data_IF_513157557645
#
_entry.id   IF_513157557645
#
_cell.length_a   1.000
_cell.length_b   1.000
_cell.length_c   1.000
_cell.angle_alpha   90.00
_cell.angle_beta   90.00
_cell.angle_gamma   90.00
#
_symmetry.space_group_name_H-M   'P 1'
#
loop_
_entity.id
_entity.type
_entity.pdbx_description
1 polymer ?
#
# COMPACT_ATOMS: atom_id res chain seq x y z
N UNK A 1 -80.35 -10.97 -59.10
CA UNK A 1 -81.01 -11.48 -59.49
C UNK A 1 -82.13 -11.60 -60.64
N UNK A 2 -82.25 -11.34 -61.57
CA UNK A 2 -83.67 -10.80 -62.28
C UNK A 2 -84.86 -12.00 -62.12
N UNK A 3 -85.82 -11.04 -61.73
CA UNK A 3 -87.25 -11.59 -61.98
C UNK A 3 -87.56 -12.59 -62.26
N UNK A 4 -87.31 -12.43 -63.44
CA UNK A 4 -87.60 -13.61 -64.43
C UNK A 4 -86.60 -15.05 -64.75
N UNK A 5 -85.64 -14.64 -63.90
CA UNK A 5 -84.69 -16.06 -63.40
C UNK A 5 -85.63 -16.40 -62.18
N UNK A 6 -86.22 -15.65 -61.37
CA UNK A 6 -86.66 -16.63 -60.13
C UNK A 6 -87.83 -16.76 -60.13
N UNK A 7 -88.77 -16.26 -61.85
CA UNK A 7 -90.25 -16.67 -61.76
C UNK A 7 -89.88 -18.35 -63.05
N UNK A 8 -88.49 -18.38 -63.76
CA UNK A 8 -88.40 -19.70 -63.95
C UNK A 8 -87.81 -21.00 -62.96
N UNK A 9 -87.18 -20.70 -62.42
CA UNK A 9 -87.28 -21.68 -61.14
C UNK A 9 -88.31 -22.14 -60.61
N UNK A 10 -89.19 -21.07 -60.15
CA UNK A 10 -90.36 -20.69 -59.67
C UNK A 10 -91.44 -22.04 -60.45
N UNK A 11 -91.71 -21.74 -61.55
CA UNK A 11 -92.25 -22.62 -62.53
C UNK A 11 -91.56 -24.21 -62.96
N UNK A 12 -90.16 -24.45 -62.75
CA UNK A 12 -89.36 -25.54 -62.52
C UNK A 12 -89.62 -26.40 -61.34
N UNK A 13 -89.63 -25.74 -60.13
CA UNK A 13 -90.78 -26.69 -58.95
C UNK A 13 -92.09 -27.02 -59.02
N UNK A 14 -92.92 -26.59 -60.12
CA UNK A 14 -94.54 -26.50 -60.19
C UNK A 14 -94.35 -27.85 -61.22
N UNK A 15 -93.19 -27.44 -61.78
CA UNK A 15 -93.31 -28.52 -63.01
C UNK A 15 -92.89 -30.51 -62.31
N UNK A 16 -92.19 -30.48 -61.45
CA UNK A 16 -92.05 -31.66 -60.57
C UNK A 16 -93.34 -32.10 -59.90
N UNK A 17 -94.24 -31.12 -58.97
CA UNK A 17 -95.09 -30.98 -58.61
C UNK A 17 -96.69 -31.40 -59.20
N UNK A 18 -96.18 -31.25 -59.92
CA UNK A 18 -97.59 -31.20 -60.64
C UNK A 18 -97.81 -32.09 -62.25
N UNK A 19 -97.91 -33.10 -62.61
CA UNK A 19 -97.78 -33.68 -63.77
C UNK A 19 -98.87 -33.59 -64.59
N UNK A 20 -100.08 -33.09 -64.50
CA UNK A 20 -101.38 -32.54 -65.59
C UNK A 20 -100.50 -30.93 -65.87
N UNK A 21 -100.55 -31.30 -66.94
CA UNK A 21 -100.23 -29.60 -68.11
C UNK A 21 -101.65 -28.68 -67.98
N UNK A 22 -103.02 -29.07 -67.96
CA UNK A 22 -103.65 -27.94 -67.75
C UNK A 22 -103.79 -27.68 -65.51
N UNK A 23 -103.47 -28.61 -64.82
CA UNK A 23 -103.04 -28.16 -63.87
C UNK A 23 -102.07 -27.41 -63.62
N UNK A 24 -101.00 -27.53 -63.77
CA UNK A 24 -99.84 -26.98 -64.17
C UNK A 24 -99.85 -25.20 -64.90
N UNK A 25 -100.49 -25.24 -65.32
CA UNK A 25 -101.06 -23.69 -65.86
C UNK A 25 -101.85 -23.02 -65.65
N UNK A 26 -102.54 -23.66 -64.73
CA UNK A 26 -103.44 -22.67 -63.66
C UNK A 26 -102.41 -22.38 -62.53
N UNK A 27 -101.48 -23.47 -62.09
CA UNK A 27 -100.77 -23.23 -60.85
C UNK A 27 -99.90 -21.77 -61.62
N UNK A 28 -99.13 -21.79 -62.71
CA UNK A 28 -98.40 -20.72 -63.28
C UNK A 28 -99.64 -19.70 -63.60
N UNK A 29 -100.45 -19.39 -63.85
CA UNK A 29 -101.34 -18.57 -63.85
C UNK A 29 -101.43 -18.02 -62.70
N UNK A 30 -101.46 -18.53 -61.50
CA UNK A 30 -102.21 -17.78 -60.05
C UNK A 30 -100.24 -17.35 -59.64
N UNK A 31 -99.14 -18.29 -59.79
CA UNK A 31 -97.75 -18.09 -59.41
C UNK A 31 -97.84 -16.34 -60.08
N UNK A 32 -97.92 -16.16 -61.12
CA UNK A 32 -97.45 -14.85 -62.10
C UNK A 32 -98.50 -13.82 -61.32
N UNK A 33 -100.12 -14.36 -61.45
CA UNK A 33 -100.40 -13.13 -60.68
C UNK A 33 -100.38 -12.96 -59.48
N UNK A 34 -100.53 -13.67 -58.86
CA UNK A 34 -100.72 -13.03 -57.21
C UNK A 34 -99.43 -13.10 -56.92
N UNK A 35 -98.18 -14.02 -56.79
CA UNK A 35 -96.71 -13.27 -56.39
C UNK A 35 -96.04 -12.15 -57.12
N UNK A 36 -96.09 -12.20 -58.21
CA UNK A 36 -95.37 -11.56 -59.46
C UNK A 36 -96.26 -10.40 -59.64
N UNK A 37 -97.39 -10.17 -59.76
CA UNK A 37 -98.12 -8.85 -59.97
C UNK A 37 -98.58 -9.14 -61.78
N UNK A 38 -97.79 -10.05 -62.69
CA UNK A 38 -97.72 -9.95 -63.73
C UNK A 38 -99.12 -10.80 -64.37
N UNK A 39 -99.90 -9.76 -65.21
CA UNK A 39 -101.40 -10.56 -65.59
C UNK A 39 -100.87 -11.40 -66.94
N UNK A 40 -101.24 -13.02 -66.73
CA UNK A 40 -100.68 -14.34 -67.40
C UNK A 40 -101.18 -13.74 -68.85
N UNK A 41 -100.67 -13.84 -69.95
CA UNK A 41 -100.85 -14.42 -71.20
C UNK A 41 -101.08 -15.60 -71.77
N UNK A 42 -101.18 -16.01 -72.73
CA UNK A 42 -101.11 -17.19 -73.70
C UNK A 42 -99.61 -17.55 -73.71
N UNK A 43 -99.03 -16.32 -73.88
CA UNK A 43 -97.81 -16.53 -74.83
C UNK A 43 -96.65 -16.58 -73.67
N UNK A 44 -96.93 -15.88 -72.28
CA UNK A 44 -95.90 -15.95 -71.79
C UNK A 44 -96.22 -17.50 -70.77
N UNK A 45 -97.34 -17.78 -70.53
CA UNK A 45 -97.40 -19.22 -69.84
C UNK A 45 -97.24 -20.24 -71.11
N UNK A 46 -97.25 -20.18 -72.15
CA UNK A 46 -96.63 -21.08 -73.32
C UNK A 46 -94.63 -21.16 -72.85
N UNK A 47 -94.99 -19.96 -72.94
CA UNK A 47 -92.84 -19.95 -72.76
C UNK A 47 -91.82 -20.37 -71.26
N UNK A 48 -92.56 -20.61 -70.60
CA UNK A 48 -92.67 -21.04 -68.90
C UNK A 48 -92.85 -22.12 -69.16
N UNK A 49 -94.34 -22.99 -69.33
CA UNK A 49 -94.31 -23.93 -69.37
C UNK A 49 -93.72 -25.08 -70.41
N UNK A 50 -93.95 -24.40 -71.34
CA UNK A 50 -93.49 -25.70 -72.73
C UNK A 50 -93.46 -26.46 -73.30
N UNK A 51 -95.37 -27.20 -72.56
CA UNK A 51 -95.20 -28.56 -72.70
C UNK A 51 -97.37 -28.43 -73.14
N UNK A 52 -97.85 -29.28 -73.92
CA UNK A 52 -99.31 -29.15 -74.52
C UNK A 52 -99.71 -28.74 -75.55
N UNK A 53 -100.58 -28.37 -76.26
CA UNK A 53 -100.75 -27.95 -77.27
C UNK A 53 -100.85 -26.63 -77.76
N UNK A 54 -101.49 -26.07 -78.68
CA UNK A 54 -100.98 -24.67 -78.98
C UNK A 54 -102.47 -24.09 -78.03
N UNK A 55 -103.55 -24.97 -78.04
CA UNK A 55 -104.51 -23.98 -77.48
C UNK A 55 -104.98 -24.36 -75.90
N UNK A 56 -103.92 -24.72 -75.20
CA UNK A 56 -104.07 -25.73 -73.96
C UNK A 56 -103.91 -23.81 -72.87
N UNK A 57 -103.06 -23.12 -73.19
CA UNK A 57 -102.43 -21.76 -72.73
C UNK A 57 -103.77 -21.53 -72.32
N UNK A 58 -104.47 -20.96 -73.28
CA UNK A 58 -105.90 -19.68 -73.56
C UNK A 58 -107.05 -20.61 -72.94
N UNK A 59 -107.08 -21.75 -72.90
CA UNK A 59 -108.47 -22.97 -72.13
C UNK A 59 -107.94 -22.30 -70.60
N UNK A 60 -106.78 -23.16 -70.20
CA UNK A 60 -106.57 -22.55 -68.50
C UNK A 60 -106.90 -21.34 -68.62
N UNK A 61 -105.75 -19.78 -68.83
CA UNK A 61 -105.82 -18.97 -68.85
C UNK A 61 -107.79 -18.24 -68.36
N UNK A 62 -108.10 -18.79 -69.42
CA UNK A 62 -110.25 -18.51 -69.39
C UNK A 62 -110.36 -18.94 -68.39
N UNK A 63 -110.29 -20.60 -67.30
CA UNK A 63 -111.06 -20.86 -66.80
C UNK A 63 -110.23 -20.43 -65.69
N UNK A 64 -109.01 -19.67 -64.99
CA UNK A 64 -108.13 -18.97 -64.00
C UNK A 64 -109.08 -17.70 -63.66
N UNK A 65 -109.55 -16.81 -65.41
CA UNK A 65 -110.01 -15.66 -64.83
C UNK A 65 -111.88 -15.43 -64.60
N UNK A 66 -112.53 -17.28 -64.61
CA UNK A 66 -113.49 -17.81 -64.21
C UNK A 66 -113.28 -17.63 -62.71
N UNK A 67 -112.66 -18.91 -62.29
CA UNK A 67 -112.44 -19.36 -60.90
C UNK A 67 -112.00 -18.07 -59.96
N UNK A 68 -111.53 -17.06 -60.76
CA UNK A 68 -111.11 -15.81 -59.62
C UNK A 68 -112.26 -15.22 -59.22
N UNK A 69 -112.89 -14.57 -60.38
CA UNK A 69 -114.20 -13.72 -60.70
C UNK A 69 -115.27 -14.35 -59.17
N UNK A 70 -115.26 -16.10 -59.46
CA UNK A 70 -116.37 -16.50 -58.49
C UNK A 70 -115.79 -16.24 -57.03
N UNK A 71 -114.26 -16.97 -56.87
CA UNK A 71 -114.07 -16.57 -55.30
C UNK A 71 -113.42 -15.36 -54.93
N UNK A 72 -113.83 -14.44 -55.75
CA UNK A 72 -113.52 -12.71 -55.31
C UNK A 72 -115.15 -12.64 -54.95
N UNK A 73 -115.89 -13.02 -55.03
CA UNK A 73 -117.48 -12.60 -54.90
C UNK A 73 -117.59 -13.07 -53.62
N UNK A 74 -118.00 -12.08 -52.51
CA UNK A 74 -118.57 -12.53 -51.13
C UNK A 74 -120.68 -12.60 -51.43
N UNK A 75 -120.60 -14.25 -51.73
CA UNK A 75 -121.98 -14.13 -51.63
C UNK A 75 -122.20 -14.60 -50.42
N UNK A 76 -123.68 -14.21 -49.85
CA UNK A 76 -124.35 -15.00 -48.58
C UNK A 76 -125.07 -15.76 -49.53
N UNK A 77 -125.16 -17.56 -49.58
CA UNK A 77 -126.17 -18.18 -49.99
C UNK A 77 -127.17 -18.49 -48.94
N UNK A 78 -128.36 -18.26 -49.16
CA UNK A 78 -129.42 -18.88 -48.23
C UNK A 78 -130.65 -18.94 -49.01
N UNK A 79 -131.15 -20.39 -49.05
CA UNK A 79 -131.91 -20.43 -49.77
C UNK A 79 -133.35 -19.59 -49.92
N UNK A 80 -133.65 -19.07 -48.47
CA UNK A 80 -134.64 -18.28 -48.09
C UNK A 80 -134.81 -16.95 -47.94
N UNK A 81 -133.69 -16.38 -48.24
CA UNK A 81 -133.17 -14.86 -48.10
C UNK A 81 -133.53 -14.02 -49.71
N UNK A 82 -134.18 -13.01 -49.56
CA UNK A 82 -134.22 -12.27 -50.59
C UNK A 82 -132.94 -11.40 -51.54
N UNK A 83 -132.92 -11.59 -52.72
CA UNK A 83 -131.97 -11.12 -53.31
C UNK A 83 -131.22 -9.63 -52.54
N UNK A 84 -132.12 -8.94 -52.73
CA UNK A 84 -131.77 -7.48 -52.20
C UNK A 84 -130.97 -7.41 -50.73
N UNK A 85 -131.61 -8.32 -49.77
CA UNK A 85 -130.76 -8.82 -48.04
C UNK A 85 -129.51 -9.19 -48.33
N UNK A 86 -129.20 -10.13 -49.62
CA UNK A 86 -128.02 -10.78 -49.11
C UNK A 86 -126.92 -9.73 -49.78
N UNK A 87 -127.59 -9.19 -50.63
CA UNK A 87 -126.29 -8.14 -51.54
C UNK A 87 -126.09 -6.88 -50.21
N UNK A 88 -127.11 -6.67 -49.86
CA UNK A 88 -126.68 -5.18 -49.20
C UNK A 88 -125.69 -6.23 -47.45
N UNK A 89 -125.93 -7.37 -47.05
CA UNK A 89 -125.49 -8.24 -46.28
C UNK A 89 -123.81 -8.34 -46.95
N UNK A 90 -123.51 -9.33 -47.82
CA UNK A 90 -122.21 -9.00 -48.60
C UNK A 90 -121.92 -7.66 -48.84
N UNK A 91 -122.27 -6.68 -49.00
CA UNK A 91 -122.11 -4.96 -49.16
C UNK A 91 -121.21 -4.84 -47.66
N UNK A 92 -122.07 -5.17 -46.79
CA UNK A 92 -121.74 -4.70 -45.27
C UNK A 92 -120.41 -5.10 -44.51
N UNK A 93 -120.58 -7.27 -44.89
CA UNK A 93 -119.48 -7.76 -44.36
C UNK A 93 -118.41 -7.09 -45.53
N UNK A 94 -118.59 -6.75 -46.47
CA UNK A 94 -116.80 -6.31 -47.73
C UNK A 94 -116.36 -5.04 -46.70
N UNK A 95 -117.28 -4.21 -46.51
CA UNK A 95 -116.79 -2.38 -46.12
C UNK A 95 -116.46 -3.37 -44.90
N UNK A 96 -117.02 -3.55 -43.63
CA UNK A 96 -116.34 -4.27 -42.19
C UNK A 96 -115.07 -4.81 -42.27
N UNK A 97 -114.67 -5.74 -43.56
CA UNK A 97 -113.16 -6.73 -43.73
C UNK A 97 -113.02 -5.46 -44.45
N UNK A 98 -112.89 -4.53 -45.39
CA UNK A 98 -112.00 -3.61 -45.90
C UNK A 98 -111.57 -2.75 -44.62
N UNK A 99 -112.40 -2.41 -43.68
CA UNK A 99 -111.71 -1.25 -42.38
C UNK A 99 -111.42 -2.10 -41.38
N UNK A 100 -111.30 -3.40 -41.03
CA UNK A 100 -111.02 -3.89 -40.38
C UNK A 100 -109.07 -4.53 -40.86
N UNK A 101 -109.29 -4.56 -42.15
CA UNK A 101 -107.84 -4.90 -42.33
C UNK A 101 -107.37 -3.41 -42.47
N UNK A 102 -107.86 -2.42 -43.09
CA UNK A 102 -106.70 -1.18 -42.91
C UNK A 102 -106.39 -0.56 -41.69
N UNK A 103 -107.34 -0.87 -40.27
CA UNK A 103 -106.98 -0.68 -39.18
C UNK A 103 -105.82 -1.46 -38.56
N UNK A 104 -106.10 -2.56 -39.21
CA UNK A 104 -104.78 -3.79 -38.76
C UNK A 104 -103.45 -3.49 -39.22
N UNK A 105 -103.32 -3.09 -40.64
CA UNK A 105 -102.42 -2.21 -41.37
C UNK A 105 -101.53 -1.21 -40.60
N UNK A 106 -102.67 -0.25 -40.52
CA UNK A 106 -102.20 1.21 -39.62
C UNK A 106 -101.51 1.14 -38.62
N UNK A 107 -101.95 -0.36 -37.58
CA UNK A 107 -101.65 -0.70 -36.51
C UNK A 107 -100.40 -1.62 -36.50
N UNK A 108 -99.88 -2.06 -37.18
CA UNK A 108 -98.79 -2.99 -38.06
C UNK A 108 -97.80 -2.07 -38.34
N UNK A 109 -97.90 -1.03 -38.95
CA UNK A 109 -96.95 0.03 -39.05
C UNK A 109 -96.54 0.87 -38.45
N UNK A 110 -97.91 1.11 -37.45
CA UNK A 110 -97.30 1.78 -35.47
C UNK A 110 -96.07 1.13 -35.33
N UNK A 111 -96.42 -0.67 -35.10
CA UNK A 111 -95.59 -0.98 -33.93
C UNK A 111 -94.17 -1.72 -34.86
N UNK A 112 -94.17 -1.35 -36.66
CA UNK A 112 -93.14 -1.73 -37.08
C UNK A 112 -92.01 -0.53 -36.99
N UNK A 113 -92.76 0.64 -36.73
CA UNK A 113 -91.53 2.07 -36.90
C UNK A 113 -90.99 2.14 -34.96
N UNK A 114 -92.06 1.60 -34.41
CA UNK A 114 -91.90 1.64 -32.92
C UNK A 114 -90.87 0.68 -32.62
N UNK A 115 -90.90 -0.75 -32.91
CA UNK A 115 -89.69 -1.81 -32.84
C UNK A 115 -88.09 -1.00 -33.73
N UNK A 116 -88.85 -0.65 -34.92
CA UNK A 116 -87.38 0.02 -35.59
C UNK A 116 -86.98 1.23 -34.58
N UNK A 117 -87.42 2.18 -34.28
CA UNK A 117 -86.87 2.93 -33.32
C UNK A 117 -86.18 2.55 -31.77
N UNK A 118 -87.21 1.25 -31.26
CA UNK A 118 -85.88 0.41 -30.42
C UNK A 118 -84.79 -0.36 -30.95
N UNK A 119 -84.92 -0.56 -32.10
CA UNK A 119 -84.20 -1.45 -32.21
C UNK A 119 -82.68 -0.60 -32.97
N UNK A 120 -82.67 0.70 -32.95
CA UNK A 120 -82.08 1.90 -33.58
C UNK A 120 -81.56 2.43 -32.34
N UNK A 121 -82.31 2.72 -31.27
CA UNK A 121 -81.60 3.26 -29.94
C UNK A 121 -81.06 1.93 -29.65
N UNK A 122 -81.18 0.71 -29.11
CA UNK A 122 -81.02 -0.57 -28.66
C UNK A 122 -79.14 -0.55 -29.40
N UNK A 123 -79.17 -0.59 -31.02
CA UNK A 123 -78.36 -0.50 -31.50
C UNK A 123 -77.17 0.99 -30.68
N UNK A 124 -77.21 1.91 -31.31
CA UNK A 124 -76.99 3.01 -30.54
C UNK A 124 -76.36 3.11 -29.14
N UNK A 125 -77.11 2.49 -28.22
CA UNK A 125 -76.75 2.15 -26.83
C UNK A 125 -75.32 1.23 -26.66
N UNK A 126 -75.71 0.23 -28.00
CA UNK A 126 -74.48 -0.99 -27.84
C UNK A 126 -72.83 -0.54 -28.50
N UNK A 127 -73.19 0.78 -29.17
CA UNK A 127 -71.99 1.35 -29.91
C UNK A 127 -71.32 1.71 -28.81
N UNK A 128 -72.00 3.11 -28.07
CA UNK A 128 -71.59 3.95 -27.07
C UNK A 128 -71.12 3.17 -26.11
N UNK A 129 -71.69 1.82 -25.57
CA UNK A 129 -70.85 0.98 -24.71
C UNK A 129 -69.55 0.39 -24.90
N UNK A 130 -69.37 -0.15 -26.53
CA UNK A 130 -68.56 -0.93 -27.29
C UNK A 130 -67.56 0.63 -27.07
N UNK A 131 -67.45 1.76 -27.49
CA UNK A 131 -66.49 2.47 -27.97
C UNK A 131 -65.80 3.24 -26.31
N UNK A 132 -67.03 3.30 -25.01
CA UNK A 132 -66.12 2.94 -23.71
C UNK A 132 -65.34 1.91 -23.51
N UNK A 133 -65.78 0.85 -23.79
CA UNK A 133 -64.92 -0.57 -23.54
C UNK A 133 -63.75 -0.41 -24.05
N UNK A 134 -63.80 0.10 -25.63
CA UNK A 134 -62.44 0.18 -26.26
C UNK A 134 -61.29 1.14 -25.75
N UNK A 135 -62.12 2.64 -25.26
CA UNK A 135 -61.33 3.58 -24.86
C UNK A 135 -60.57 3.27 -22.88
N UNK A 136 -61.60 2.09 -22.45
CA UNK A 136 -60.97 1.91 -21.19
C UNK A 136 -59.64 1.04 -21.26
N UNK A 137 -60.07 -0.48 -22.49
CA UNK A 137 -58.90 -1.11 -22.31
C UNK A 137 -57.79 -0.15 -23.44
N UNK A 138 -57.57 0.74 -24.39
CA UNK A 138 -56.61 1.61 -24.23
C UNK A 138 -56.01 1.93 -23.40
N UNK A 139 -56.61 2.47 -22.37
CA UNK A 139 -56.06 3.36 -20.48
C UNK A 139 -55.60 2.32 -20.01
N UNK A 140 -55.58 1.14 -19.73
CA UNK A 140 -55.76 -0.49 -19.45
C UNK A 140 -53.75 -0.61 -19.47
N UNK A 141 -54.03 -0.88 -21.42
CA UNK A 141 -53.05 -0.43 -21.62
C UNK A 141 -51.94 0.22 -21.61
N UNK A 142 -51.93 1.37 -21.78
CA UNK A 142 -50.81 2.50 -21.67
C UNK A 142 -50.38 2.41 -20.19
N UNK A 143 -51.55 1.92 -19.25
CA UNK A 143 -51.73 2.01 -17.54
C UNK A 143 -50.44 1.04 -17.49
N UNK A 144 -50.81 -0.28 -18.27
CA UNK A 144 -50.05 -1.26 -18.24
C UNK A 144 -48.27 -1.54 -18.43
N UNK A 145 -47.84 -0.39 -19.68
CA UNK A 145 -46.59 -0.43 -20.36
C UNK A 145 -46.35 0.65 -18.77
N UNK A 146 -46.76 1.83 -18.57
CA UNK A 146 -46.55 2.63 -17.52
C UNK A 146 -46.03 1.87 -16.02
N UNK A 147 -46.31 0.95 -16.15
CA UNK A 147 -46.15 0.12 -15.18
C UNK A 147 -45.14 -0.53 -14.95
N UNK A 148 -44.98 -1.22 -16.23
CA UNK A 148 -43.89 -2.01 -16.50
C UNK A 148 -42.55 -1.32 -16.80
N UNK A 149 -42.60 0.19 -17.63
CA UNK A 149 -41.47 0.79 -17.61
C UNK A 149 -41.02 1.31 -16.38
N UNK A 150 -42.12 1.34 -14.96
CA UNK A 150 -41.73 2.30 -13.89
C UNK A 150 -41.18 1.03 -13.02
N UNK A 151 -41.46 -0.12 -13.09
CA UNK A 151 -40.76 -1.54 -12.82
C UNK A 151 -39.62 -1.82 -13.06
N UNK A 152 -39.19 -1.72 -14.32
CA UNK A 152 -38.10 -2.42 -15.30
C UNK A 152 -37.14 -0.66 -14.48
N UNK A 153 -37.39 0.39 -14.40
CA UNK A 153 -36.76 1.78 -13.67
C UNK A 153 -35.96 1.05 -12.13
N UNK A 154 -37.31 0.85 -11.24
CA UNK A 154 -37.21 0.36 -10.12
C UNK A 154 -36.14 -0.72 -9.90
N UNK A 155 -36.17 -1.42 -10.67
CA UNK A 155 -34.72 -2.54 -10.75
C UNK A 155 -33.94 -2.18 -11.29
N UNK A 156 -33.64 -1.56 -12.13
CA UNK A 156 -32.26 -1.04 -13.00
C UNK A 156 -31.33 -0.08 -11.45
N UNK A 157 -32.62 0.96 -11.38
CA UNK A 157 -31.82 2.06 -9.61
C UNK A 157 -31.45 0.81 -8.65
N UNK A 158 -32.30 -0.30 -8.46
CA UNK A 158 -31.63 -1.07 -7.32
C UNK A 158 -30.48 -1.72 -7.72
N UNK A 159 -30.27 -2.17 -8.74
CA UNK A 159 -29.05 -3.01 -9.52
C UNK A 159 -28.23 -1.77 -9.38
N UNK A 160 -27.91 -0.57 -9.59
CA UNK A 160 -27.09 0.57 -9.31
C UNK A 160 -26.98 0.70 -7.93
N UNK A 161 -28.11 0.84 -7.32
CA UNK A 161 -27.53 1.54 -5.97
C UNK A 161 -26.66 0.09 -4.82
N UNK A 162 -26.94 -1.25 -5.33
CA UNK A 162 -25.83 -2.18 -4.88
C UNK A 162 -24.79 -2.17 -5.64
N UNK A 163 -24.44 -1.81 -6.53
CA UNK A 163 -23.28 -1.78 -7.27
C UNK A 163 -22.60 -0.35 -6.54
N UNK A 164 -23.37 0.58 -6.09
CA UNK A 164 -22.71 1.93 -5.62
C UNK A 164 -22.41 1.43 -4.07
N UNK A 165 -23.14 0.51 -3.38
CA UNK A 165 -23.19 0.35 -2.02
C UNK A 165 -21.67 -0.65 -1.79
N UNK A 166 -21.51 -1.87 -2.55
CA UNK A 166 -20.72 -2.74 -3.02
C UNK A 166 -19.14 -2.12 -3.37
N UNK A 167 -19.08 -1.00 -3.90
CA UNK A 167 -18.08 -0.06 -4.38
C UNK A 167 -17.81 1.25 -3.00
N UNK A 168 -18.47 1.35 -2.34
CA UNK A 168 -18.50 1.94 -0.88
C UNK A 168 -18.21 1.00 -0.07
N UNK A 169 -18.74 -0.16 0.37
CA UNK A 169 -18.19 -0.49 1.31
C UNK A 169 -16.69 -1.28 0.98
N UNK A 170 -16.25 -1.80 -0.34
CA UNK A 170 -14.65 -1.68 -1.08
C UNK A 170 -14.00 -0.73 -0.53
N UNK A 171 -14.44 0.28 -0.83
CA UNK A 171 -13.35 1.85 -0.57
C UNK A 171 -13.07 1.75 0.92
N UNK A 172 -14.20 1.94 1.53
CA UNK A 172 -14.15 1.74 3.12
C UNK A 172 -13.59 0.83 3.43
N UNK A 173 -13.02 -0.31 2.95
CA UNK A 173 -12.21 -1.51 3.68
C UNK A 173 -11.37 -0.85 3.45
N UNK A 174 -10.99 -0.60 2.35
CA UNK A 174 -9.57 0.05 1.83
C UNK A 174 -8.92 0.78 2.59
N UNK A 175 -9.96 1.52 2.80
CA UNK A 175 -9.42 2.98 3.77
C UNK A 175 -8.92 2.91 5.21
N UNK A 176 -9.48 1.69 5.67
CA UNK A 176 -9.27 0.95 7.13
C UNK A 176 -7.82 0.21 7.67
N UNK A 177 -7.60 -0.02 5.95
CA UNK A 177 -6.69 -1.19 6.16
C UNK A 177 -5.55 -0.19 5.72
N UNK A 178 -5.75 1.30 4.90
CA UNK A 178 -4.63 2.00 4.75
C UNK A 178 -4.26 2.77 5.93
N UNK A 179 -4.81 2.96 7.42
CA UNK A 179 -5.47 3.64 8.53
C UNK A 179 -4.45 2.73 9.57
N UNK A 180 -4.50 1.48 9.30
CA UNK A 180 -3.74 0.24 10.32
C UNK A 180 -2.38 0.66 9.98
N UNK A 181 -2.25 0.67 8.45
CA UNK A 181 -0.85 0.73 7.95
C UNK A 181 -0.29 2.07 8.68
N UNK A 182 -0.68 3.13 8.27
CA UNK A 182 -0.27 3.79 8.98
C UNK A 182 -0.01 4.70 10.59
N UNK A 183 -0.89 3.49 11.07
CA UNK A 183 -0.65 3.68 12.44
C UNK A 183 0.40 3.28 12.95
N UNK A 184 0.58 1.84 12.80
CA UNK A 184 1.33 0.68 12.20
C UNK A 184 2.85 1.24 12.27
N UNK A 185 2.62 1.88 11.10
CA UNK A 185 4.41 2.66 10.08
C UNK A 185 4.63 4.03 11.74
N UNK A 186 3.75 4.83 12.25
CA UNK A 186 3.91 5.62 12.93
C UNK A 186 4.51 5.02 14.48
N UNK A 187 3.99 3.73 14.67
CA UNK A 187 4.29 3.24 15.82
C UNK A 187 6.10 2.46 15.63
N UNK A 188 5.66 1.85 14.86
CA UNK A 188 7.34 1.67 14.11
C UNK A 188 8.38 2.72 14.27
N UNK A 189 8.06 4.21 13.56
CA UNK A 189 8.78 5.15 13.80
C UNK A 189 9.39 5.94 14.83
N UNK A 190 8.15 5.76 15.41
CA UNK A 190 8.20 6.00 17.30
C UNK A 190 9.20 5.07 18.11
N UNK A 191 9.04 3.65 17.92
CA UNK A 191 10.31 2.42 18.42
C UNK A 191 11.50 2.95 17.66
N UNK A 192 11.54 2.99 16.43
CA UNK A 192 13.05 3.15 16.03
C UNK A 192 13.74 4.66 16.10
N UNK A 193 12.60 5.96 16.67
CA UNK A 193 13.40 6.77 17.44
C UNK A 193 14.00 6.38 18.51
N UNK A 194 13.14 5.99 19.41
CA UNK A 194 13.12 5.44 20.58
C UNK A 194 14.58 4.55 20.65
N UNK A 195 14.50 3.97 20.06
CA UNK A 195 16.40 3.24 19.93
C UNK A 195 17.52 3.95 19.93
N UNK A 196 17.24 4.52 19.05
CA UNK A 196 17.90 5.57 18.00
C UNK A 196 18.49 6.17 18.99
N UNK A 197 17.62 6.81 19.90
CA UNK A 197 17.47 8.12 21.20
C UNK A 197 18.63 7.14 22.08
N UNK A 198 18.11 5.98 22.56
CA UNK A 198 18.91 5.36 23.61
C UNK A 198 20.46 4.76 22.84
N UNK A 199 20.78 4.50 21.67
CA UNK A 199 21.91 4.06 21.40
C UNK A 199 22.80 5.44 21.39
N UNK A 200 21.84 6.20 20.87
CA UNK A 200 23.18 7.92 20.91
C UNK A 200 23.40 8.14 22.60
N UNK A 201 22.58 8.06 23.51
CA UNK A 201 22.98 7.90 24.56
C UNK A 201 24.06 7.32 25.14
N UNK A 202 23.46 6.02 24.92
CA UNK A 202 24.72 4.98 25.19
C UNK A 202 26.17 5.05 24.82
N UNK A 203 26.16 5.69 23.62
CA UNK A 203 27.24 5.90 22.91
C UNK A 203 28.04 7.59 23.54
N UNK A 204 27.21 8.35 23.71
CA UNK A 204 27.69 9.45 24.36
C UNK A 204 28.60 9.35 26.08
N UNK A 205 27.41 8.21 26.61
CA UNK A 205 28.06 7.79 28.46
C UNK A 205 29.50 6.81 27.98
N UNK A 206 29.47 6.42 26.88
CA UNK A 206 30.71 5.43 26.69
C UNK A 206 32.53 6.37 26.62
N UNK A 207 31.43 7.44 25.52
CA UNK A 207 32.68 8.50 25.08
C UNK A 207 33.16 9.14 26.58
N UNK A 208 32.04 9.18 27.36
CA UNK A 208 32.20 10.20 28.72
C UNK A 208 33.22 9.32 29.73
N UNK A 209 33.12 7.83 29.42
CA UNK A 209 34.18 7.25 30.36
C UNK A 209 35.30 6.81 29.74
N UNK A 210 35.17 6.78 29.06
CA UNK A 210 36.66 6.98 27.52
C UNK A 210 37.60 8.21 28.20
N UNK A 211 36.88 8.97 27.90
CA UNK A 211 37.22 10.78 28.38
C UNK A 211 37.54 10.39 29.96
N UNK A 212 36.61 9.91 30.87
CA UNK A 212 36.81 9.87 32.19
C UNK A 212 38.46 8.96 32.41
N UNK A 213 38.24 7.98 32.14
CA UNK A 213 39.36 6.97 32.18
C UNK A 213 40.95 7.28 31.24
N UNK A 214 40.53 8.02 30.59
CA UNK A 214 41.70 9.05 29.89
C UNK A 214 42.50 9.87 31.20
N UNK A 215 41.48 10.69 31.25
CA UNK A 215 42.01 11.73 32.08
C UNK A 215 42.22 11.54 33.34
N UNK A 216 42.04 10.21 34.00
CA UNK A 216 42.62 9.35 35.20
C UNK A 216 43.98 9.13 34.84
N UNK A 217 43.85 8.55 33.79
CA UNK A 217 45.42 7.73 33.10
C UNK A 217 46.14 9.24 32.74
N UNK A 218 45.96 9.85 32.48
CA UNK A 218 46.96 11.41 32.39
C UNK A 218 47.27 11.53 33.88
N UNK A 219 46.09 11.95 34.82
CA UNK A 219 46.52 12.58 36.07
C UNK A 219 47.67 11.23 36.49
N UNK A 220 47.44 9.86 37.12
CA UNK A 220 48.19 9.11 37.23
C UNK A 220 49.85 9.21 36.27
N UNK A 221 49.78 9.53 34.54
CA UNK A 221 51.18 9.50 34.06
C UNK A 221 51.61 11.14 35.32
N UNK A 222 50.98 12.28 34.87
CA UNK A 222 51.78 13.24 35.41
C UNK A 222 52.17 13.16 36.93
N UNK A 223 51.74 12.50 37.87
CA UNK A 223 51.83 11.55 39.32
C UNK A 223 53.11 11.00 39.62
N UNK A 224 53.02 10.24 37.95
CA UNK A 224 54.73 9.33 38.62
C UNK A 224 56.13 10.07 37.38
N UNK A 225 55.57 10.83 36.73
CA UNK A 225 56.53 12.50 36.23
C UNK A 225 56.79 12.57 37.10
N UNK A 226 55.95 13.83 38.40
CA UNK A 226 56.33 14.45 39.72
C UNK A 226 56.81 13.68 40.42
N UNK A 227 57.05 12.31 41.02
CA UNK A 227 58.01 11.58 41.63
C UNK A 227 58.87 11.07 40.80
N UNK A 228 58.74 11.01 39.66
CA UNK A 228 60.31 10.65 38.99
C UNK A 228 61.29 11.80 38.64
N UNK A 229 60.67 12.87 39.07
CA UNK A 229 61.19 14.20 39.11
C UNK A 229 61.77 14.60 40.60
N UNK A 230 60.62 14.55 41.46
CA UNK A 230 61.68 14.53 42.77
C UNK A 230 62.79 13.54 43.26
N UNK A 231 62.38 12.65 42.94
CA UNK A 231 63.23 11.39 42.92
C UNK A 231 65.15 11.52 42.21
N UNK A 232 64.72 12.04 41.22
CA UNK A 232 66.13 12.81 40.47
C UNK A 232 66.58 13.50 41.06
N UNK A 233 65.74 14.92 41.74
CA UNK A 233 66.37 16.23 42.01
C UNK A 233 67.03 15.73 43.91
N UNK A 234 65.99 14.50 44.39
CA UNK A 234 66.85 13.91 45.98
C UNK A 234 68.36 13.34 45.33
N UNK A 235 68.39 12.37 44.07
CA UNK A 235 69.60 12.15 43.93
C UNK A 235 70.67 13.02 42.99
N UNK A 236 70.42 14.09 42.93
CA UNK A 236 71.04 15.40 42.50
C UNK A 236 71.47 15.95 43.58
N UNK A 237 70.95 16.39 44.45
CA UNK A 237 71.23 17.00 45.81
C UNK A 237 72.09 15.81 46.47
N UNK A 238 72.20 14.44 46.44
CA UNK A 238 73.11 13.40 47.12
C UNK A 238 74.14 13.66 46.27
N UNK A 239 73.92 13.34 44.67
CA UNK A 239 75.37 13.60 43.84
C UNK A 239 76.29 14.66 44.24
N UNK A 240 75.54 15.57 44.59
CA UNK A 240 76.41 16.99 44.91
C UNK A 240 76.60 17.19 46.30
N UNK A 241 76.06 16.61 47.71
CA UNK A 241 76.09 16.30 48.54
C UNK A 241 77.90 15.39 48.46
N UNK A 242 77.54 14.33 47.61
CA UNK A 242 78.98 13.24 47.96
C UNK A 242 80.25 13.99 46.84
N UNK A 243 80.01 14.84 45.76
CA UNK A 243 80.72 15.76 45.41
C UNK A 243 81.35 16.94 46.43
N UNK A 244 80.53 17.20 46.66
CA UNK A 244 81.18 18.13 47.55
C UNK A 244 82.23 17.54 48.98
N UNK A 245 81.50 16.38 49.24
CA UNK A 245 82.26 15.75 50.79
C UNK A 245 83.33 15.12 49.88
N UNK A 246 83.75 14.59 48.58
CA UNK A 246 84.57 14.36 47.48
C UNK A 246 85.57 15.41 47.65
N UNK A 247 85.25 16.72 47.28
CA UNK A 247 86.09 18.03 47.23
C UNK A 247 86.69 18.05 48.54
N UNK A 248 86.03 18.58 49.68
CA UNK A 248 86.59 18.57 51.15
C UNK A 248 87.53 17.36 51.24
N UNK A 249 87.76 15.93 51.20
CA UNK A 249 88.45 15.06 51.44
C UNK A 249 89.64 15.19 50.45
N UNK A 250 89.56 15.41 49.12
CA UNK A 250 90.58 16.25 48.22
C UNK A 250 91.44 17.27 48.39
N UNK A 251 90.77 18.47 49.24
CA UNK A 251 91.39 19.19 50.08
C UNK A 251 91.97 19.04 51.53
N UNK A 252 91.45 18.11 52.33
CA UNK A 252 92.36 17.38 53.80
C UNK A 252 93.64 16.66 52.93
N UNK A 253 93.20 15.82 51.54
CA UNK A 253 94.29 14.82 51.31
C UNK A 253 95.67 16.54 50.92
N UNK A 254 94.87 17.13 50.46
CA UNK A 254 95.79 17.90 49.51
C UNK A 254 96.98 18.66 50.86
N UNK A 255 96.24 18.99 51.68
CA UNK A 255 96.81 19.77 53.29
C UNK A 255 97.44 18.80 53.70
N UNK A 256 97.07 17.63 53.88
CA UNK A 256 97.93 16.58 54.31
C UNK A 256 99.04 16.49 54.09
N UNK A 257 99.15 16.27 52.20
CA UNK A 257 100.19 16.10 51.69
C UNK A 257 101.19 17.49 51.61
N UNK A 258 100.52 18.98 51.68
CA UNK A 258 101.61 19.66 51.86
C UNK A 258 102.45 19.85 53.45
N UNK A 259 101.58 19.69 54.54
CA UNK A 259 101.48 19.10 55.78
C UNK A 259 103.08 17.98 55.77
N UNK A 260 102.71 16.68 55.07
CA UNK A 260 103.88 15.73 54.87
C UNK A 260 105.18 16.58 54.07
N UNK A 261 104.62 17.04 53.07
CA UNK A 261 105.94 17.70 52.37
C UNK A 261 106.67 18.81 52.80
N UNK A 262 105.80 19.61 53.82
CA UNK A 262 106.40 20.55 54.88
C UNK A 262 107.76 19.91 56.30
N UNK A 263 106.96 18.72 56.67
CA UNK A 263 108.18 17.78 57.34
C UNK A 263 108.47 17.40 56.62
N UNK A 264 108.57 16.44 55.61
CA UNK A 264 109.89 15.81 54.62
C UNK A 264 110.74 17.35 54.36
N UNK A 265 110.80 18.70 54.04
CA UNK A 265 111.36 19.78 53.88
C UNK A 265 112.06 19.99 55.15
N UNK A 266 111.49 19.78 55.95
CA UNK A 266 112.53 19.94 57.67
C UNK A 266 113.21 19.07 58.15
N UNK A 267 112.65 17.38 58.18
CA UNK A 267 113.65 16.82 57.57
C UNK A 267 114.75 16.54 57.40
N UNK A 268 114.63 16.99 55.47
CA UNK A 268 115.96 17.70 55.21
C UNK A 268 117.02 18.36 55.11
N UNK A 269 116.10 19.75 55.70
CA UNK A 269 116.81 21.06 56.15
C UNK A 269 117.53 20.43 57.44
N UNK A 270 117.29 19.78 58.53
CA UNK A 270 118.02 19.08 59.47
C UNK A 270 118.83 17.80 59.40
N UNK A 271 118.66 16.78 58.37
CA UNK A 271 119.52 16.15 57.23
C UNK A 271 120.88 16.99 56.92
N UNK A 272 120.35 18.14 56.25
CA UNK A 272 121.25 18.71 55.90
C UNK A 272 122.43 19.80 56.98
N UNK A 273 121.76 20.22 58.07
CA UNK A 273 122.32 21.00 59.54
C UNK A 273 123.29 20.11 60.33
N UNK A 274 122.74 18.76 59.92
CA UNK A 274 123.29 17.72 60.46
C UNK A 274 124.98 16.85 59.90
N UNK A 275 124.39 17.20 58.31
CA UNK A 275 125.93 17.11 57.29
C UNK A 275 126.74 18.01 57.57
N UNK A 276 126.53 19.36 57.84
CA UNK A 276 127.20 20.45 58.19
C UNK A 276 127.65 20.39 59.19
N UNK A 277 127.07 19.87 60.33
CA UNK A 277 128.17 19.68 61.61
C UNK A 277 129.35 18.35 61.67
N UNK A 278 128.68 17.66 60.94
CA UNK A 278 129.28 16.57 60.59
C UNK A 278 130.93 17.11 60.18
N UNK A 279 130.43 17.47 58.81
CA UNK A 279 131.48 18.50 58.03
C UNK A 279 132.45 19.37 58.66
N UNK A 280 131.59 20.04 59.86
CA UNK A 280 132.86 20.72 60.43
C UNK A 280 133.53 20.03 61.17
N UNK A 281 132.55 18.92 62.42
CA UNK A 281 133.91 17.82 63.07
C UNK A 281 135.11 17.10 62.41
N UNK A 282 134.58 16.80 61.17
CA UNK A 282 135.67 16.09 60.01
C UNK A 282 136.43 17.54 59.90
N UNK A 283 136.36 18.33 59.84
CA UNK A 283 137.25 19.31 58.96
C UNK A 283 138.06 19.79 60.89
N UNK A 284 137.65 19.65 61.81
CA UNK A 284 138.16 20.03 62.94
C UNK A 284 139.07 18.88 63.29
N UNK A 285 138.76 17.43 63.12
CA UNK A 285 139.34 16.17 63.00
C UNK A 285 140.89 16.42 62.38
N UNK A 286 140.61 16.60 60.95
CA UNK A 286 141.68 16.95 60.25
C UNK A 286 142.94 17.27 60.41
N UNK A 287 142.38 18.93 61.17
CA UNK A 287 143.41 19.96 61.35
C UNK A 287 144.36 19.17 62.80
N UNK A 288 143.49 18.40 63.94
CA UNK A 288 143.67 17.87 64.92
C UNK A 288 144.97 17.09 64.39
N UNK A 289 144.54 16.33 63.43
CA UNK A 289 145.39 15.14 62.91
C UNK A 289 146.35 16.03 61.75
N UNK A 290 146.71 16.85 61.45
CA UNK A 290 147.72 17.52 61.01
C UNK A 290 148.70 18.09 61.87
N UNK A 291 148.58 18.97 63.32
CA UNK A 291 149.12 19.17 64.03
C UNK A 291 149.85 18.16 65.14
N UNK A 292 148.87 16.96 65.16
CA UNK A 292 149.53 15.41 65.31
C UNK A 292 150.77 14.61 64.69
N UNK A 293 150.56 15.16 63.82
CA UNK A 293 151.55 14.69 62.38
C UNK A 293 153.66 15.52 62.52
N UNK A 294 152.68 16.85 62.49
CA UNK A 294 154.04 17.89 62.64
C UNK A 294 154.49 17.60 64.08
N UNK A 295 153.93 17.19 65.10
CA UNK A 295 154.32 16.97 66.63
C UNK A 295 155.23 15.76 66.48
N UNK A 296 155.01 14.99 65.80
CA UNK A 296 155.83 13.58 65.39
C UNK A 296 156.72 13.82 64.76
N UNK A 297 156.90 14.41 63.54
CA UNK A 297 158.35 14.94 62.78
C UNK A 297 158.89 15.09 63.32
N UNK A 298 158.65 16.34 64.51
CA UNK A 298 159.54 17.29 65.31
C UNK A 298 160.37 16.25 66.21
N UNK A 299 159.80 15.16 66.78
CA UNK A 299 160.41 14.54 67.58
C UNK A 299 161.13 13.70 66.84
N UNK A 300 161.47 13.07 65.92
CA UNK A 300 161.86 12.25 64.84
C UNK A 300 163.14 12.68 64.34
N UNK A 301 162.99 14.24 64.31
CA UNK A 301 164.78 14.36 63.66
C UNK A 301 165.89 14.84 65.34
N UNK A 302 165.03 15.40 66.38
CA UNK A 302 165.59 15.44 67.73
C UNK A 302 166.14 14.30 67.83
N UNK A 303 165.63 12.94 67.54
CA UNK A 303 166.45 11.76 67.38
C UNK A 303 167.31 11.25 66.43
N UNK A 304 167.31 11.99 65.55
CA UNK A 304 168.89 12.05 64.06
C UNK A 304 169.58 12.60 64.57
N UNK A 305 169.48 13.71 65.09
CA UNK A 305 170.16 14.73 65.67
C UNK A 305 171.27 13.66 67.19
N UNK A 306 170.74 13.22 67.67
CA UNK A 306 171.05 12.92 68.96
C UNK A 306 172.22 11.51 68.53
N UNK A 307 171.75 10.69 67.37
CA UNK A 307 172.28 8.97 66.74
C UNK A 307 173.80 9.76 66.34
N UNK A 308 173.61 11.11 65.59
CA UNK A 308 174.64 11.66 64.72
C UNK A 308 176.06 12.36 65.53
N UNK A 309 175.52 12.67 66.44
CA UNK A 309 176.64 13.11 67.81
C UNK A 309 176.97 11.96 68.50
N UNK A 310 176.68 10.75 68.55
CA UNK A 310 177.40 9.43 69.16
C UNK A 310 178.10 8.98 68.37
N UNK A 311 177.93 8.88 66.55
CA UNK A 311 178.64 8.66 66.17
C UNK A 311 180.39 8.82 65.63
N UNK A 312 180.41 10.12 66.00
CA UNK A 312 181.74 10.78 65.92
C UNK A 312 182.56 10.62 66.98
N UNK A 313 182.16 10.46 68.21
CA UNK A 313 182.87 10.50 68.92
C UNK A 313 183.78 8.97 69.39
N UNK A 314 183.33 8.45 68.59
CA UNK A 314 183.78 6.60 68.49
C UNK A 314 184.99 6.18 67.56
N UNK A 315 185.13 7.39 67.17
CA UNK A 315 186.46 7.00 65.41
C UNK A 315 188.09 7.10 65.74
N UNK A 316 188.54 7.55 67.21
CA UNK A 316 189.65 8.45 67.60
C UNK A 316 190.15 7.37 69.30
N UNK A 317 190.11 6.67 69.86
CA UNK A 317 191.17 6.48 70.72
C UNK A 317 191.43 4.76 71.01
N UNK A 318 193.11 4.14 71.20
CA UNK A 318 192.69 2.73 71.24
C UNK A 318 192.70 2.31 72.91
N UNK A 319 192.84 0.65 72.97
CA UNK A 319 192.20 0.01 74.05
C UNK A 319 192.50 0.26 75.08
N UNK A 320 191.96 -0.11 76.47
CA UNK A 320 192.06 -0.58 78.20
C UNK A 320 191.01 -1.02 78.50
N UNK A 321 191.02 -2.35 79.20
CA UNK A 321 190.04 -3.41 79.83
C UNK A 321 189.05 -2.73 80.87
N UNK A 322 188.30 -4.42 81.28
CA UNK A 322 187.11 -4.18 81.62
C UNK A 322 186.69 -3.78 83.32
N UNK A 323 185.60 -3.49 83.66
CA UNK A 323 184.84 -3.96 85.01
C UNK A 323 183.16 -3.41 85.08
N UNK A 324 182.37 -4.97 85.45
CA UNK A 324 181.29 -4.48 86.60
C UNK A 324 180.66 -3.85 86.66
N UNK A 325 179.37 -4.61 86.75
CA UNK A 325 177.79 -4.25 87.90
C UNK A 325 176.81 -2.84 87.19
N UNK A 326 175.45 -3.12 87.43
CA UNK A 326 174.65 -3.95 87.96
C UNK A 326 173.31 -3.07 87.67
N UNK A 327 171.82 -3.70 87.86
CA UNK A 327 170.45 -3.06 88.45
C UNK A 327 170.71 -2.13 89.47
N UNK A 328 169.47 -1.69 89.38
CA UNK A 328 167.66 -2.78 89.16
C UNK A 328 166.66 -1.90 88.78
N UNK A 329 165.06 -2.05 88.64
CA UNK A 329 164.11 -2.36 89.02
C UNK A 329 163.16 -1.37 89.23
N UNK A 330 161.79 -1.20 88.47
CA UNK A 330 160.62 -0.99 89.24
C UNK A 330 160.08 0.36 88.74
N UNK A 331 158.54 0.66 88.77
CA UNK A 331 156.92 -0.65 88.59
C UNK A 331 156.25 0.59 88.12
N UNK A 332 154.88 0.07 87.61
CA UNK A 332 153.40 0.62 87.67
C UNK A 332 153.71 1.11 86.29
#
# INVERSE_FOLDING_TARGET
>A
MSEESEIQAEVEALRERFSDTKTLYREVCALLFFRYGITPTASKLYQHVRKGSMSAPAEALAKFWEDLRGKARVEIDHPDLPEALKEAAGQAVSVLWAQSTELAREELAALRVEARAEADSAKAALQEVQQRNAAIEALLLEAQSKGAELEGRVHHLGTELEHERRAHAATAARAETLSRQVDELKLEQSKSRQHFSAELDKGRAAIDEAASRAAEAERRALREIDRERTARAQMDKQLEQLRGKLTEAERDHHAKLLEANAAQARLASDLESARSSLADSARVNQLQGVELQQALQAVAQRKAEADTLRALVAQFQPPTRPVRKKKPADGQ
#
